data_IF_160190889715
#
_entry.id   IF_160190889715
#
_cell.length_a   1.000
_cell.length_b   1.000
_cell.length_c   1.000
_cell.angle_alpha   90.00
_cell.angle_beta   90.00
_cell.angle_gamma   90.00
#
_symmetry.space_group_name_H-M   'P 1'
#
loop_
_entity.id
_entity.type
_entity.pdbx_description
1 polymer ?
#
# COMPACT_ATOMS: atom_id res chain seq x y z
N UNK A 1 -17.75 8.96 -15.61
CA UNK A 1 -18.80 8.39 -14.99
C UNK A 1 -18.14 7.39 -13.95
N UNK A 2 -17.81 7.24 -12.39
CA UNK A 2 -17.20 6.03 -11.58
C UNK A 2 -18.36 4.51 -12.05
N UNK A 3 -17.77 3.60 -12.48
CA UNK A 3 -18.28 2.58 -12.66
C UNK A 3 -17.80 1.06 -12.14
N UNK A 4 -18.48 -0.08 -11.80
CA UNK A 4 -18.27 -1.28 -11.20
C UNK A 4 -17.14 -2.25 -12.11
N UNK A 5 -16.16 -2.73 -11.23
CA UNK A 5 -15.98 -4.18 -11.92
C UNK A 5 -15.52 -5.42 -11.22
N UNK A 6 -16.02 -6.63 -11.47
CA UNK A 6 -16.21 -7.81 -10.53
C UNK A 6 -14.91 -8.47 -10.91
N UNK A 7 -14.20 -8.68 -9.86
CA UNK A 7 -12.95 -9.58 -9.72
C UNK A 7 -13.78 -11.21 -10.00
N UNK A 8 -12.63 -11.82 -10.44
CA UNK A 8 -12.39 -13.32 -10.39
C UNK A 8 -13.53 -13.81 -9.07
N UNK A 9 -12.82 -13.51 -8.29
CA UNK A 9 -13.08 -13.35 -6.65
C UNK A 9 -14.60 -13.19 -6.44
N UNK A 10 -15.54 -12.50 -7.35
CA UNK A 10 -16.75 -12.37 -7.14
C UNK A 10 -16.70 -10.64 -6.30
N UNK A 11 -15.61 -10.34 -5.97
CA UNK A 11 -16.25 -9.10 -5.29
C UNK A 11 -16.03 -7.55 -6.49
N UNK A 12 -16.84 -6.70 -6.40
CA UNK A 12 -17.00 -5.78 -7.05
C UNK A 12 -16.15 -4.15 -6.39
N UNK A 13 -15.21 -3.71 -7.44
CA UNK A 13 -14.31 -2.46 -7.17
C UNK A 13 -15.00 -1.38 -7.98
N UNK A 14 -15.23 -0.17 -7.12
CA UNK A 14 -15.43 1.07 -7.66
C UNK A 14 -14.45 1.30 -8.82
N UNK A 15 -14.36 1.25 -10.03
CA UNK A 15 -13.38 2.44 -10.72
C UNK A 15 -13.45 3.80 -10.71
N UNK A 16 -12.64 4.67 -10.13
CA UNK A 16 -12.70 6.29 -10.69
C UNK A 16 -12.83 6.52 -11.83
N UNK A 17 -13.54 8.21 -11.90
CA UNK A 17 -12.95 8.45 -13.14
C UNK A 17 -12.06 8.75 -13.99
N UNK A 18 -12.06 8.47 -15.31
CA UNK A 18 -10.57 8.13 -15.93
C UNK A 18 -9.59 6.67 -15.28
N UNK A 19 -9.89 6.12 -14.57
CA UNK A 19 -9.21 4.90 -14.23
C UNK A 19 -9.68 3.80 -14.82
N UNK A 20 -8.85 2.64 -14.56
CA UNK A 20 -9.27 1.34 -15.08
C UNK A 20 -9.05 0.39 -14.29
N UNK A 21 -9.50 -0.77 -14.45
CA UNK A 21 -9.36 -2.09 -13.21
C UNK A 21 -7.98 -3.06 -13.84
N UNK A 22 -7.41 -3.67 -12.81
CA UNK A 22 -6.63 -4.77 -12.88
C UNK A 22 -6.62 -5.71 -12.00
N UNK A 23 -7.12 -6.80 -12.54
CA UNK A 23 -7.00 -8.19 -11.83
C UNK A 23 -5.69 -8.62 -11.35
N UNK A 24 -5.69 -9.61 -10.46
CA UNK A 24 -4.66 -10.14 -9.29
C UNK A 24 -4.77 -11.40 -9.81
N UNK A 25 -3.43 -12.04 -9.83
CA UNK A 25 -3.33 -13.79 -9.86
C UNK A 25 -4.40 -14.03 -8.71
N UNK A 26 -4.38 -13.57 -7.62
CA UNK A 26 -5.62 -13.92 -6.50
C UNK A 26 -7.03 -14.07 -7.30
N UNK A 27 -7.36 -12.94 -8.53
CA UNK A 27 -8.92 -12.86 -8.84
C UNK A 27 -9.26 -11.69 -8.39
N UNK A 28 -8.50 -10.97 -7.49
CA UNK A 28 -9.46 -9.92 -6.99
C UNK A 28 -9.19 -8.67 -7.75
N UNK A 29 -9.95 -8.13 -8.32
CA UNK A 29 -9.43 -6.60 -8.91
C UNK A 29 -9.15 -5.29 -8.00
N UNK A 30 -8.58 -4.25 -8.65
CA UNK A 30 -8.03 -3.07 -7.87
C UNK A 30 -8.22 -2.42 -8.74
N UNK A 31 -8.51 -0.87 -8.68
CA UNK A 31 -9.06 0.48 -9.28
C UNK A 31 -7.35 0.82 -9.08
N UNK A 32 -7.20 1.31 -10.79
CA UNK A 32 -6.19 2.16 -10.95
C UNK A 32 -6.54 3.24 -11.03
N UNK A 33 -6.41 4.61 -10.28
CA UNK A 33 -6.78 5.98 -11.15
C UNK A 33 -5.48 6.29 -11.94
N UNK A 34 -6.39 7.34 -12.82
CA UNK A 34 -5.80 7.92 -13.74
C UNK A 34 -4.68 8.62 -13.54
N UNK A 35 -3.24 8.02 -14.41
CA UNK A 35 -1.70 8.18 -14.50
C UNK A 35 -1.17 7.27 -13.65
N UNK A 36 -1.86 6.03 -12.96
CA UNK A 36 -1.23 5.43 -11.97
C UNK A 36 -1.27 4.11 -13.33
N UNK A 37 -0.29 2.99 -12.49
CA UNK A 37 -0.31 1.77 -12.98
C UNK A 37 -0.39 0.76 -11.78
N UNK A 38 -0.75 -0.53 -12.22
CA UNK A 38 -0.84 -1.54 -10.99
C UNK A 38 0.60 -2.27 -10.90
N UNK A 39 0.76 -2.82 -10.30
CA UNK A 39 1.98 -3.60 -9.44
C UNK A 39 1.18 -4.80 -8.90
N UNK A 40 1.95 -6.02 -9.08
CA UNK A 40 1.08 -7.49 -8.96
C UNK A 40 2.37 -8.29 -8.03
N UNK A 41 2.90 -8.43 -6.58
CA UNK A 41 3.25 -9.17 -5.97
C UNK A 41 3.36 -10.46 -6.37
N UNK A 42 4.50 -11.41 -5.70
CA UNK A 42 4.71 -12.90 -5.94
C UNK A 42 3.48 -13.58 -4.97
N UNK A 43 2.66 -12.70 -4.29
CA UNK A 43 1.88 -13.08 -3.77
C UNK A 43 0.40 -13.18 -4.34
N UNK A 44 0.84 -12.49 -5.32
CA UNK A 44 -0.74 -12.76 -6.62
C UNK A 44 -1.44 -11.29 -6.57
N UNK A 45 -1.14 -10.50 -5.48
CA UNK A 45 -2.51 -9.45 -5.14
C UNK A 45 -1.58 -8.51 -6.07
N UNK A 46 -2.42 -7.69 -6.41
CA UNK A 46 -2.32 -6.44 -7.39
C UNK A 46 -2.50 -5.00 -6.42
N UNK A 47 -1.75 -4.20 -6.52
CA UNK A 47 -1.46 -3.19 -5.99
C UNK A 47 -1.57 -1.72 -6.63
N UNK A 48 -2.40 -0.61 -6.88
CA UNK A 48 -2.23 0.56 -7.54
C UNK A 48 -1.47 1.31 -7.06
N UNK A 49 -0.41 1.74 -7.93
CA UNK A 49 0.72 2.75 -7.63
C UNK A 49 0.29 4.02 -8.34
N UNK A 50 -0.02 5.25 -7.67
CA UNK A 50 -0.01 6.13 -8.27
C UNK A 50 0.58 7.26 -8.91
N UNK A 51 0.44 8.08 -9.68
CA UNK A 51 1.50 8.63 -11.12
C UNK A 51 2.55 9.40 -10.11
N UNK A 52 3.55 9.21 -10.35
CA UNK A 52 5.27 9.66 -10.22
C UNK A 52 5.10 8.55 -8.71
N UNK A 53 4.71 7.98 -8.18
CA UNK A 53 5.29 6.95 -6.45
C UNK A 53 6.17 6.18 -8.11
N UNK A 54 6.54 5.07 -7.37
CA UNK A 54 6.98 3.63 -7.15
C UNK A 54 6.30 2.31 -6.53
N UNK A 55 6.49 1.42 -6.83
CA UNK A 55 5.99 -0.15 -5.92
C UNK A 55 7.39 -0.47 -6.06
N UNK A 56 7.28 -1.30 -4.34
CA UNK A 56 8.64 -1.94 -3.79
C UNK A 56 7.70 -3.49 -3.60
N UNK A 57 9.07 -4.47 -3.25
CA UNK A 57 7.99 -5.80 -3.02
C UNK A 57 8.64 -6.11 -1.39
N UNK A 58 7.44 -6.38 -0.33
CA UNK A 58 7.73 -7.11 0.63
C UNK A 58 8.55 -8.20 0.56
N UNK A 59 9.31 -8.98 1.57
CA UNK A 59 9.62 -10.35 1.78
C UNK A 59 8.55 -11.13 2.45
N UNK A 60 7.46 -10.78 2.50
CA UNK A 60 6.56 -11.45 2.15
C UNK A 60 5.64 -11.47 1.32
N UNK A 61 6.30 -11.22 0.17
CA UNK A 61 5.56 -11.06 -1.63
C UNK A 61 4.55 -10.06 -1.42
N UNK A 62 4.44 -8.66 -0.37
CA UNK A 62 3.13 -8.32 -0.87
C UNK A 62 4.27 -7.07 -1.49
N UNK A 63 3.57 -6.04 -2.64
CA UNK A 63 4.08 -4.78 -2.86
C UNK A 63 3.43 -3.93 -2.27
N UNK A 64 4.25 -2.85 -1.97
CA UNK A 64 3.64 -1.58 -1.47
C UNK A 64 3.84 -0.01 -2.09
N UNK A 65 3.16 0.70 -2.20
CA UNK A 65 2.85 1.62 -3.08
C UNK A 65 4.11 3.23 -1.89
N UNK A 66 4.78 3.41 -2.62
CA UNK A 66 5.74 4.41 -1.99
C UNK A 66 5.64 5.91 -3.02
N UNK A 67 5.42 6.79 -2.08
CA UNK A 67 4.78 7.82 -2.78
C UNK A 67 6.39 8.44 -3.20
N UNK A 68 5.64 9.54 -4.24
CA UNK A 68 6.74 10.47 -4.55
C UNK A 68 7.58 11.28 -4.04
N UNK A 69 8.80 10.68 -3.91
CA UNK A 69 9.96 11.84 -3.84
C UNK A 69 9.87 11.17 -1.97
N UNK A 70 9.17 9.99 -1.63
CA UNK A 70 9.55 9.09 -0.33
C UNK A 70 10.29 7.64 -0.35
N UNK A 71 10.26 7.04 0.54
CA UNK A 71 11.04 5.83 0.26
C UNK A 71 10.36 4.67 1.02
N UNK A 72 11.09 3.42 1.01
CA UNK A 72 10.13 2.34 1.22
C UNK A 72 10.97 1.80 2.69
N UNK A 73 10.44 1.44 3.90
CA UNK A 73 10.89 1.02 4.84
C UNK A 73 10.16 -0.48 5.15
N UNK A 74 11.08 -1.70 5.11
CA UNK A 74 10.50 -2.73 5.65
C UNK A 74 10.20 -3.25 7.18
N UNK A 75 9.50 -3.91 7.94
CA UNK A 75 9.59 -4.38 9.29
C UNK A 75 9.85 -5.49 9.43
N UNK A 76 10.24 -5.96 10.40
CA UNK A 76 10.64 -7.57 10.43
C UNK A 76 9.72 -8.66 10.12
N UNK A 77 8.09 -8.07 10.14
CA UNK A 77 7.45 -9.19 9.43
C UNK A 77 7.33 -8.90 8.17
N UNK A 78 8.28 -8.41 7.60
CA UNK A 78 8.52 -8.54 5.98
C UNK A 78 7.74 -7.57 5.24
N UNK A 79 7.06 -6.67 5.64
CA UNK A 79 5.84 -5.72 5.08
C UNK A 79 6.60 -5.02 4.69
N UNK A 80 6.15 -4.46 3.55
CA UNK A 80 6.71 -3.25 2.97
C UNK A 80 5.97 -1.87 3.16
N UNK A 81 6.46 -0.78 3.76
CA UNK A 81 5.62 0.46 3.94
C UNK A 81 6.26 1.75 2.77
N UNK A 82 5.49 2.75 2.22
CA UNK A 82 5.72 3.69 1.72
C UNK A 82 5.88 4.93 3.00
N UNK A 83 7.01 5.70 3.25
CA UNK A 83 7.09 6.57 3.82
C UNK A 83 7.54 7.98 2.88
N UNK A 84 6.56 8.86 3.17
CA UNK A 84 6.21 10.00 2.46
C UNK A 84 7.65 10.80 3.04
N UNK A 85 7.57 11.69 2.08
CA UNK A 85 9.38 13.05 2.32
C UNK A 85 8.41 13.24 3.49
N UNK A 86 9.71 13.94 4.52
CA UNK A 86 10.17 14.34 5.68
C UNK A 86 9.27 13.63 7.23
N UNK A 87 8.60 12.31 6.55
CA UNK A 87 7.96 11.33 7.53
C UNK A 87 9.49 10.15 7.43
N UNK A 88 9.03 9.68 8.83
CA UNK A 88 9.55 8.66 9.07
C UNK A 88 9.25 7.08 9.63
N UNK A 89 10.25 6.19 9.66
CA UNK A 89 9.23 4.44 9.99
C UNK A 89 9.40 4.42 11.18
N UNK A 90 8.57 3.94 12.10
CA UNK A 90 8.82 3.21 13.31
C UNK A 90 7.63 1.96 13.93
N UNK A 91 8.80 1.28 14.05
CA UNK A 91 8.43 -0.83 13.94
C UNK A 91 8.37 -0.54 15.44
N UNK A 92 7.07 -1.58 15.62
CA UNK A 92 6.62 -2.15 16.52
C UNK A 92 7.09 -3.22 17.02
N UNK A 93 6.82 -3.57 18.55
CA UNK A 93 7.54 -4.97 18.92
C UNK A 93 6.66 -6.33 18.52
N UNK A 94 5.32 -5.96 17.89
CA UNK A 94 4.68 -6.73 16.85
C UNK A 94 5.24 -6.90 15.32
N UNK A 95 6.41 -6.56 14.70
CA UNK A 95 7.48 -6.44 13.70
C UNK A 95 6.86 -5.70 13.14
N UNK A 96 5.45 -4.71 13.36
CA UNK A 96 5.31 -4.21 11.96
C UNK A 96 6.08 -2.66 11.72
N UNK A 97 6.15 -2.52 10.56
CA UNK A 97 6.52 -0.90 10.30
C UNK A 97 5.80 -0.02 10.23
N UNK A 98 5.20 0.75 10.45
CA UNK A 98 4.45 2.23 10.73
C UNK A 98 5.25 3.58 9.74
N UNK A 99 4.34 4.37 8.89
CA UNK A 99 4.58 5.25 8.28
C UNK A 99 4.44 6.50 9.30
N UNK A 100 5.46 6.96 9.97
CA UNK A 100 5.26 7.95 10.41
C UNK A 100 5.25 9.54 9.67
N UNK A 101 3.70 9.79 9.81
CA UNK A 101 4.25 11.89 8.67
C UNK A 101 4.96 12.86 9.41
N UNK A 102 5.26 13.68 8.69
CA UNK A 102 6.22 14.44 8.95
C UNK A 102 4.98 15.78 10.12
N UNK A 103 5.82 15.92 11.25
CA UNK A 103 5.01 16.51 12.71
C UNK A 103 3.94 15.58 13.22
N UNK A 104 4.19 13.95 13.36
CA UNK A 104 3.81 13.06 14.08
C UNK A 104 4.19 12.47 14.68
N UNK A 105 4.05 11.52 15.70
CA UNK A 105 4.57 10.97 16.64
C UNK A 105 3.97 9.48 16.65
N UNK A 106 4.64 8.28 16.99
CA UNK A 106 4.19 6.92 16.86
C UNK A 106 4.19 6.63 18.74
N UNK A 107 2.90 5.91 19.33
CA UNK A 107 2.85 5.22 20.36
C UNK A 107 2.84 3.95 19.82
N UNK A 108 3.34 3.30 21.01
CA UNK A 108 3.15 1.58 20.57
C UNK A 108 1.86 1.24 21.77
N UNK A 109 0.97 0.45 21.32
CA UNK A 109 -0.03 -0.02 21.67
C UNK A 109 0.16 -0.71 22.65
N UNK A 110 -0.24 -1.80 23.79
CA UNK A 110 -0.43 -2.70 24.57
C UNK A 110 0.13 -4.46 23.58
N UNK A 111 -0.55 -4.01 22.05
CA UNK A 111 -0.47 -5.46 21.26
C UNK A 111 1.00 -5.47 20.79
N UNK A 112 2.03 -4.20 20.92
CA UNK A 112 3.04 -3.77 20.37
C UNK A 112 3.15 -3.44 19.26
N UNK A 113 1.95 -2.18 18.61
CA UNK A 113 1.67 -2.07 17.55
C UNK A 113 1.50 -0.66 17.50
N UNK A 114 2.47 0.12 16.52
CA UNK A 114 2.81 1.74 16.46
C UNK A 114 1.12 2.30 16.39
N UNK A 115 0.64 3.13 16.48
CA UNK A 115 -0.24 4.23 16.49
C UNK A 115 -0.11 5.31 16.18
N UNK A 116 -0.42 5.94 15.10
CA UNK A 116 0.28 7.52 14.65
C UNK A 116 -0.28 8.76 15.92
N UNK A 117 -0.14 9.32 15.97
CA UNK A 117 -0.73 10.60 17.38
C UNK A 117 -0.04 12.06 16.69
N UNK A 118 -0.73 12.88 17.30
CA UNK A 118 -0.72 14.20 16.40
C UNK A 118 0.45 15.26 17.29
#
# INVERSE_FOLDING_TARGET
MPHKLTGRDGKAVTIPDGGHGLQGRDGHMVAIPKGGHGLQGRDGRMVAIRAGGHGLEGRDGRMAYIPKGGHGLQGRDGRMVGISPGGHGLEGRDGRMVAIPKGKHGVEDEKGRIRVKS
#
